data_IF_837606906716
#
_entry.id   IF_837606906716
#
_cell.length_a   1.000
_cell.length_b   1.000
_cell.length_c   1.000
_cell.angle_alpha   90.00
_cell.angle_beta   90.00
_cell.angle_gamma   90.00
#
_symmetry.space_group_name_H-M   'P 1'
#
loop_
_entity.id
_entity.type
_entity.pdbx_description
1 polymer ?
#
# COMPACT_ATOMS: atom_id res chain seq x y z
N UNK A 1 13.38 -16.15 8.52
CA UNK A 1 12.51 -15.20 7.76
C UNK A 1 12.35 -16.24 6.40
N UNK A 2 10.99 -15.93 5.70
CA UNK A 2 10.79 -16.61 4.81
C UNK A 2 11.81 -16.17 3.21
N UNK A 3 12.25 -17.26 2.54
CA UNK A 3 12.87 -16.61 1.04
C UNK A 3 12.52 -15.69 0.64
N UNK A 4 11.02 -15.80 -0.02
CA UNK A 4 10.20 -15.89 -0.87
C UNK A 4 9.72 -14.16 -0.13
N UNK A 5 9.35 -14.01 1.17
CA UNK A 5 9.66 -12.72 1.59
C UNK A 5 10.67 -11.84 1.74
N UNK A 6 11.57 -12.29 2.17
CA UNK A 6 13.13 -11.42 1.87
C UNK A 6 12.96 -10.90 -0.02
N UNK A 7 13.43 -11.54 -0.73
CA UNK A 7 13.30 -11.44 -2.41
C UNK A 7 12.39 -10.68 -2.69
N UNK A 8 10.59 -10.37 -2.11
CA UNK A 8 10.15 -9.73 -2.36
C UNK A 8 10.06 -8.50 -1.89
N UNK A 9 10.69 -8.43 -0.43
CA UNK A 9 11.14 -7.14 -0.26
C UNK A 9 12.13 -6.65 -0.89
N UNK A 10 13.52 -7.24 -0.78
CA UNK A 10 14.56 -6.67 -2.00
C UNK A 10 13.88 -6.10 -2.86
N UNK A 11 13.37 -6.56 -4.12
CA UNK A 11 13.21 -6.39 -5.39
C UNK A 11 12.17 -4.87 -5.24
N UNK A 12 11.23 -4.53 -4.46
CA UNK A 12 10.14 -3.30 -4.73
C UNK A 12 10.92 -2.51 -3.66
N UNK A 13 12.19 -3.03 -2.81
CA UNK A 13 12.95 -1.98 -2.23
C UNK A 13 13.90 -1.19 -3.09
N UNK A 14 14.45 -1.60 -3.76
CA UNK A 14 15.52 -1.32 -4.76
C UNK A 14 15.14 -1.40 -6.21
N UNK A 15 13.53 -1.49 -6.70
CA UNK A 15 12.57 -0.82 -7.75
C UNK A 15 11.39 -0.54 -7.66
N UNK A 16 10.92 -0.29 -6.60
CA UNK A 16 9.81 0.33 -6.19
C UNK A 16 8.76 1.02 -7.57
N UNK A 17 7.64 0.13 -7.77
CA UNK A 17 6.40 0.60 -8.94
C UNK A 17 5.83 2.06 -8.47
N UNK A 18 5.60 2.75 -9.28
CA UNK A 18 4.67 3.76 -9.47
C UNK A 18 5.59 4.91 -8.12
N UNK A 19 6.66 4.75 -7.85
CA UNK A 19 7.23 6.10 -7.21
C UNK A 19 6.96 6.85 -7.72
N UNK A 20 7.29 8.34 -7.04
CA UNK A 20 7.33 9.56 -7.29
C UNK A 20 6.31 10.62 -7.34
N UNK A 21 6.22 12.05 -6.72
CA UNK A 21 5.21 12.40 -6.92
C UNK A 21 4.56 13.51 -8.73
N UNK A 22 3.57 13.47 -8.48
CA UNK A 22 2.84 14.51 -9.58
C UNK A 22 2.99 15.60 -8.81
N UNK A 23 4.03 16.52 -10.10
CA UNK A 23 3.91 17.88 -9.60
C UNK A 23 3.01 18.72 -10.89
N UNK A 24 2.90 20.02 -10.00
CA UNK A 24 2.73 21.35 -10.62
C UNK A 24 1.05 21.57 -11.32
N UNK A 25 0.77 21.94 -12.51
CA UNK A 25 -0.58 21.88 -12.95
C UNK A 25 -1.09 20.40 -12.79
N UNK A 26 -0.86 19.09 -13.25
CA UNK A 26 -1.59 18.06 -13.15
C UNK A 26 -1.64 17.41 -11.70
N UNK A 27 -1.51 17.46 -10.72
CA UNK A 27 -1.81 17.72 -9.42
C UNK A 27 -3.11 18.02 -9.04
N UNK A 28 -3.80 18.81 -9.65
CA UNK A 28 -5.33 19.40 -9.74
C UNK A 28 -6.24 18.49 -9.59
N UNK A 29 -6.13 17.09 -10.24
CA UNK A 29 -6.68 16.33 -10.49
C UNK A 29 -6.58 15.07 -9.36
N UNK A 30 -5.62 15.22 -8.08
CA UNK A 30 -5.16 13.98 -7.28
C UNK A 30 -5.44 14.55 -6.17
N UNK A 31 -5.88 13.31 -5.53
CA UNK A 31 -6.01 13.51 -4.01
C UNK A 31 -4.78 13.55 -3.34
N UNK A 32 -4.27 14.64 -2.30
CA UNK A 32 -3.36 13.99 -1.70
C UNK A 32 -3.68 13.81 -0.30
N UNK A 33 -2.71 12.78 0.42
CA UNK A 33 -2.88 12.59 1.68
C UNK A 33 -1.27 12.34 2.26
N UNK A 34 -1.01 12.62 3.59
CA UNK A 34 0.07 12.65 4.14
C UNK A 34 0.51 11.48 5.62
N UNK A 35 1.19 10.57 5.71
CA UNK A 35 0.99 9.98 6.83
C UNK A 35 2.64 9.79 7.25
N UNK A 36 2.55 9.90 8.77
CA UNK A 36 4.09 9.98 9.67
C UNK A 36 3.47 9.24 11.01
N UNK A 37 4.45 7.84 10.66
CA UNK A 37 5.12 7.34 11.72
C UNK A 37 5.65 7.90 12.86
N UNK A 38 5.66 8.65 13.91
CA UNK A 38 6.03 9.10 14.85
C UNK A 38 6.84 8.42 15.44
N UNK A 39 6.79 7.09 16.04
CA UNK A 39 7.98 6.07 16.53
C UNK A 39 8.75 5.42 15.57
N UNK A 40 8.63 5.42 14.61
CA UNK A 40 10.06 4.96 13.11
C UNK A 40 10.26 5.68 12.61
N UNK A 41 10.14 6.79 12.28
CA UNK A 41 10.19 8.17 11.75
C UNK A 41 10.24 8.25 10.21
N UNK A 42 8.67 6.93 10.00
CA UNK A 42 8.24 6.12 8.45
C UNK A 42 7.84 7.92 8.01
N UNK A 43 7.40 8.00 6.96
CA UNK A 43 6.41 8.74 6.47
C UNK A 43 5.86 8.54 4.70
N UNK A 44 4.90 8.51 4.42
CA UNK A 44 4.31 8.50 3.60
C UNK A 44 3.65 9.69 2.91
N UNK A 45 3.33 9.82 1.50
CA UNK A 45 3.05 11.29 0.68
C UNK A 45 2.35 10.51 -0.66
N UNK A 46 0.76 10.51 -0.25
CA UNK A 46 -0.12 9.55 -1.44
C UNK A 46 -0.62 10.49 -2.26
N UNK A 47 -0.47 10.30 -3.49
CA UNK A 47 -1.11 10.91 -4.25
C UNK A 47 -2.01 10.33 -5.20
N UNK A 48 -3.26 9.91 -5.25
CA UNK A 48 -4.54 9.17 -6.14
C UNK A 48 -5.49 10.10 -6.97
N UNK A 49 -5.44 9.51 -8.35
CA UNK A 49 -6.49 10.30 -8.81
C UNK A 49 -7.30 9.28 -8.89
N UNK A 50 -8.60 9.49 -9.07
CA UNK A 50 -9.94 8.90 -9.03
C UNK A 50 -10.75 9.20 -10.06
N UNK A 51 -11.51 8.53 -10.66
CA UNK A 51 -12.19 9.29 -12.00
C UNK A 51 -13.44 7.75 -12.20
N UNK A 52 -14.73 8.48 -11.86
CA UNK A 52 -15.71 7.46 -12.09
C UNK A 52 -15.60 6.22 -11.05
N UNK A 53 -15.52 6.66 -9.93
CA UNK A 53 -15.71 5.65 -9.03
C UNK A 53 -14.77 4.72 -9.25
N UNK A 54 -13.26 5.03 -9.39
CA UNK A 54 -12.24 4.05 -10.08
C UNK A 54 -10.58 4.13 -9.45
N UNK A 55 -9.66 3.51 -8.91
CA UNK A 55 -8.87 4.11 -9.02
C UNK A 55 -7.87 4.21 -10.34
N UNK A 56 -7.66 5.60 -11.07
CA UNK A 56 -6.91 5.71 -12.47
C UNK A 56 -5.27 5.72 -11.92
N UNK A 57 -4.69 6.54 -10.97
CA UNK A 57 -3.29 6.56 -11.21
C UNK A 57 -2.42 6.57 -8.86
N UNK A 58 -1.96 5.72 -8.86
CA UNK A 58 -1.25 6.08 -7.68
C UNK A 58 -0.47 6.14 -7.78
N UNK A 59 0.35 7.21 -6.79
CA UNK A 59 1.95 8.24 -6.82
C UNK A 59 1.98 8.61 -5.38
N UNK A 60 3.29 7.87 -4.97
CA UNK A 60 3.58 8.38 -3.40
C UNK A 60 5.22 8.49 -3.49
N UNK A 61 5.51 8.90 -2.40
CA UNK A 61 7.05 9.33 -1.76
C UNK A 61 7.15 8.46 -0.65
N UNK A 62 7.89 7.79 -0.13
CA UNK A 62 8.20 7.19 1.58
C UNK A 62 9.15 7.31 1.58
N UNK A 63 9.30 7.41 2.80
CA UNK A 63 10.58 7.81 4.05
C UNK A 63 10.70 6.81 5.00
N UNK A 64 11.66 5.84 5.11
CA UNK A 64 11.23 4.41 5.64
C UNK A 64 12.13 3.46 5.67
N UNK A 65 11.13 2.60 6.50
CA UNK A 65 11.99 0.94 6.17
C UNK A 65 11.66 0.24 4.88
N UNK A 66 12.26 -0.83 4.43
CA UNK A 66 12.03 -1.22 3.46
C UNK A 66 10.49 -1.81 3.42
N UNK A 67 10.19 -2.48 4.79
CA UNK A 67 8.85 -3.30 4.31
C UNK A 67 7.81 -1.96 4.00
N UNK A 68 8.03 -0.75 4.52
CA UNK A 68 6.95 0.36 4.02
C UNK A 68 7.21 0.33 2.39
N UNK A 69 8.66 0.46 2.24
CA UNK A 69 8.89 0.75 0.57
C UNK A 69 7.99 -0.34 -0.33
N UNK A 70 8.06 -1.53 0.26
CA UNK A 70 7.60 -2.68 -0.51
C UNK A 70 6.30 -2.48 -0.19
N UNK A 71 5.41 -2.78 0.56
CA UNK A 71 4.09 -2.47 0.66
C UNK A 71 2.98 -1.63 -0.23
N UNK A 72 3.93 -0.17 -0.11
CA UNK A 72 3.67 0.86 -0.92
C UNK A 72 3.61 0.47 -2.67
N UNK A 73 4.62 -0.40 -3.04
CA UNK A 73 5.13 -0.64 -4.05
C UNK A 73 3.63 -1.05 -4.34
N UNK A 74 3.70 -2.62 -4.25
CA UNK A 74 3.02 -3.93 -4.22
C UNK A 74 1.28 -3.05 -4.01
N UNK A 75 0.80 -2.25 -3.34
CA UNK A 75 -0.90 -1.49 -3.06
C UNK A 75 -0.59 -0.93 -4.44
N UNK A 76 0.50 0.06 -5.04
CA UNK A 76 0.22 0.06 -6.14
C UNK A 76 0.14 -0.21 -6.95
N UNK A 77 0.92 -1.13 -7.23
CA UNK A 77 0.55 -2.09 -8.77
C UNK A 77 -0.64 -3.19 -8.46
N UNK A 78 -1.53 -3.73 -6.92
CA UNK A 78 -2.41 -4.23 -6.94
C UNK A 78 -3.59 -3.29 -7.31
N UNK A 79 -3.87 -2.23 -6.64
CA UNK A 79 -5.09 -1.40 -6.78
C UNK A 79 -5.55 -0.24 -7.33
N UNK A 80 -4.23 -0.10 -8.53
CA UNK A 80 -4.36 0.79 -9.64
C UNK A 80 -5.50 0.25 -10.85
N UNK A 81 -6.41 0.77 -11.21
CA UNK A 81 -7.59 0.62 -12.31
C UNK A 81 -8.56 -0.23 -11.52
N UNK A 82 -8.65 0.07 -10.31
CA UNK A 82 -9.69 -0.76 -9.42
C UNK A 82 -10.78 -0.16 -9.34
N UNK A 83 -11.88 -0.84 -9.01
CA UNK A 83 -12.92 0.21 -8.71
C UNK A 83 -12.78 0.46 -7.20
N UNK A 84 -13.75 1.42 -6.66
CA UNK A 84 -13.59 1.47 -5.41
C UNK A 84 -13.90 0.52 -4.35
N UNK A 85 -15.22 -0.20 -4.73
CA UNK A 85 -15.34 -1.26 -4.02
C UNK A 85 -14.66 -2.52 -3.78
N UNK A 86 -13.97 -3.24 -4.71
CA UNK A 86 -12.83 -4.23 -5.12
C UNK A 86 -11.35 -3.74 -4.41
N UNK A 87 -11.10 -2.07 -4.18
CA UNK A 87 -10.16 -1.62 -3.78
C UNK A 87 -10.77 -1.89 -2.30
N UNK A 88 -11.91 -1.33 -1.76
CA UNK A 88 -11.61 -1.23 -0.44
C UNK A 88 -11.80 -2.85 0.11
N UNK A 89 -12.18 -4.03 -0.30
CA UNK A 89 -12.20 -5.33 -0.23
C UNK A 89 -10.80 -5.90 0.19
N UNK A 90 -9.78 -5.22 -0.85
CA UNK A 90 -8.73 -5.84 -1.17
C UNK A 90 -7.78 -5.63 0.02
N UNK A 91 -8.10 -4.04 0.17
CA UNK A 91 -7.58 -3.18 1.62
C UNK A 91 -7.76 -3.77 2.94
N UNK A 92 -8.86 -5.03 2.99
CA UNK A 92 -9.60 -4.88 4.17
C UNK A 92 -8.82 -6.58 4.38
N UNK A 93 -9.11 -7.11 3.54
CA UNK A 93 -8.46 -8.49 3.60
C UNK A 93 -6.90 -8.53 3.72
N UNK A 94 -6.13 -7.71 3.08
CA UNK A 94 -4.92 -7.44 3.30
C UNK A 94 -4.42 -6.83 4.61
N UNK A 95 -5.26 -6.03 5.39
CA UNK A 95 -4.92 -6.21 6.98
C UNK A 95 -5.38 -6.95 7.86
N UNK A 96 -6.19 -7.80 6.96
CA UNK A 96 -6.90 -8.55 7.87
C UNK A 96 -5.61 -9.90 8.07
N UNK A 97 -4.84 -10.08 6.84
CA UNK A 97 -3.98 -10.66 6.66
C UNK A 97 -2.89 -10.87 7.85
N UNK A 98 -2.67 -9.88 7.93
CA UNK A 98 -1.21 -9.37 8.47
C UNK A 98 -1.39 -9.26 9.70
N UNK A 99 -2.91 -9.14 10.27
CA UNK A 99 -3.32 -9.57 11.64
C UNK A 99 -3.61 -10.61 11.97
N UNK A 100 -3.53 -11.86 11.18
CA UNK A 100 -3.86 -13.37 11.51
C UNK A 100 -5.26 -12.95 11.91
N UNK A 101 -6.14 -12.20 11.16
CA UNK A 101 -7.57 -12.43 10.97
C UNK A 101 -7.66 -13.22 9.59
N UNK A 102 -8.79 -13.72 9.40
CA UNK A 102 -10.14 -14.16 8.34
C UNK A 102 -9.97 -13.33 7.24
N UNK A 103 -9.27 -13.89 6.24
CA UNK A 103 -9.29 -13.35 4.80
C UNK A 103 -9.36 -14.26 3.97
N UNK A 104 -10.03 -13.85 2.80
CA UNK A 104 -10.14 -14.43 1.73
C UNK A 104 -8.86 -14.35 0.83
N UNK A 105 -8.08 -15.52 0.64
CA UNK A 105 -6.84 -15.48 -0.71
C UNK A 105 -7.00 -15.17 -1.88
N UNK A 106 -7.85 -15.41 -2.22
CA UNK A 106 -8.71 -15.23 -3.90
C UNK A 106 -8.41 -13.74 -4.33
N UNK A 107 -8.83 -12.69 -3.00
CA UNK A 107 -8.78 -11.18 -3.41
C UNK A 107 -7.23 -10.71 -3.56
N UNK A 108 -6.18 -11.45 -2.87
CA UNK A 108 -4.94 -11.20 -3.47
C UNK A 108 -3.99 -11.25 -4.49
N UNK A 109 -3.37 -11.20 -4.64
CA UNK A 109 -2.59 -11.34 -6.10
C UNK A 109 -1.43 -12.23 -4.77
N UNK A 110 -0.44 -13.35 -5.47
CA UNK A 110 0.16 -13.85 -5.38
C UNK A 110 1.56 -12.98 -4.43
N UNK A 111 1.89 -12.12 -4.77
CA UNK A 111 2.69 -11.42 -4.24
C UNK A 111 2.48 -10.78 -2.91
N UNK A 112 0.92 -10.64 -2.52
CA UNK A 112 0.65 -9.99 -1.33
C UNK A 112 0.46 -10.94 -0.25
N UNK A 113 0.13 -12.27 -1.03
CA UNK A 113 0.23 -13.64 0.38
C UNK A 113 1.50 -13.85 0.73
N UNK A 114 2.59 -13.31 0.65
CA UNK A 114 4.28 -13.60 1.03
C UNK A 114 3.98 -12.56 1.84
N UNK A 115 3.36 -12.27 2.47
CA UNK A 115 3.33 -10.82 3.44
C UNK A 115 2.90 -11.46 4.74
N UNK A 116 2.07 -12.77 4.69
CA UNK A 116 1.19 -13.38 5.62
C UNK A 116 2.48 -13.63 6.69
N UNK A 117 3.45 -13.49 6.17
CA UNK A 117 5.15 -13.71 6.92
C UNK A 117 4.68 -12.47 8.20
N UNK A 118 4.44 -11.45 8.15
CA UNK A 118 4.47 -10.39 9.08
C UNK A 118 3.72 -10.47 9.98
N UNK A 119 2.67 -11.46 10.13
CA UNK A 119 2.09 -11.93 11.45
C UNK A 119 3.14 -12.35 12.79
N UNK A 120 4.24 -13.11 12.25
CA UNK A 120 5.06 -13.89 13.22
C UNK A 120 6.40 -12.39 13.57
N UNK A 121 6.07 -11.29 13.00
CA UNK A 121 6.52 -10.08 13.29
C UNK A 121 5.78 -8.43 13.45
N UNK A 122 5.03 -9.05 14.98
CA UNK A 122 4.43 -7.78 14.91
C UNK A 122 4.66 -6.87 15.24
N UNK A 123 6.36 -6.18 15.30
CA UNK A 123 6.25 -5.16 15.43
C UNK A 123 6.79 -4.35 13.71
N UNK A 124 6.50 -5.22 12.56
CA UNK A 124 6.49 -4.44 11.24
C UNK A 124 4.96 -4.53 10.69
N UNK A 125 3.70 -4.95 11.64
CA UNK A 125 2.69 -4.64 11.00
C UNK A 125 2.10 -3.75 10.76
N UNK A 126 2.47 -2.14 11.03
CA UNK A 126 2.07 -1.20 11.07
C UNK A 126 3.01 -0.51 9.71
N UNK A 127 4.31 -0.95 9.71
CA UNK A 127 4.62 -0.28 8.49
C UNK A 127 4.09 -1.02 7.14
N UNK A 128 4.20 -2.26 7.46
CA UNK A 128 3.29 -3.47 5.96
C UNK A 128 1.73 -2.29 5.95
N UNK A 129 1.10 -1.74 6.71
CA UNK A 129 -0.59 -1.48 7.15
C UNK A 129 -0.54 0.04 6.64
N UNK A 130 0.37 0.47 6.89
CA UNK A 130 0.41 2.05 6.67
C UNK A 130 -0.33 2.35 4.70
N UNK A 131 0.71 2.30 4.46
CA UNK A 131 0.01 2.38 2.70
C UNK A 131 -1.32 2.23 2.78
N UNK A 132 -1.44 1.33 2.88
CA UNK A 132 -2.96 0.52 2.76
C UNK A 132 -4.10 1.62 3.08
N UNK A 133 -4.36 1.93 5.08
CA UNK A 133 -4.96 2.06 5.62
C UNK A 133 -4.97 3.57 5.22
N UNK A 134 -4.02 4.23 4.98
CA UNK A 134 -3.83 5.92 3.96
C UNK A 134 -5.38 5.86 2.65
N UNK A 135 -4.89 4.79 2.29
CA UNK A 135 -5.61 5.04 0.99
C UNK A 135 -7.14 4.68 1.27
N UNK A 136 -7.26 3.63 2.00
CA UNK A 136 -8.53 3.55 2.38
C UNK A 136 -9.42 4.95 2.84
N UNK A 137 -8.37 5.83 4.21
CA UNK A 137 -9.46 6.57 4.21
C UNK A 137 -9.23 7.99 3.17
N UNK A 138 -8.66 7.61 1.76
CA UNK A 138 -8.89 8.86 0.95
C UNK A 138 -9.86 8.13 0.23
N UNK A 139 -10.23 6.77 0.19
CA UNK A 139 -11.32 6.51 -0.72
C UNK A 139 -12.34 6.88 -0.12
N UNK A 140 -12.76 6.66 1.31
CA UNK A 140 -13.97 7.18 2.04
C UNK A 140 -14.22 8.59 2.23
N UNK A 141 -13.23 9.29 1.46
CA UNK A 141 -14.23 10.64 1.22
C UNK A 141 -14.29 11.38 0.15
N UNK A 142 -14.64 10.26 -1.04
CA UNK A 142 -14.54 10.16 -2.37
C UNK A 142 -16.42 10.19 -2.68
#
# INVERSE_FOLDING_TARGET
MNQLYRDLIVKHYHNPSNKGLIKNNELINYCVMKEKNISCSDEIILQVKFENKNIVDIKYEVKGCAILIASASLMSICLKKNDLILAIKKIKHFCNMLKNEIFDPQLLDDELLVFETIKDFPGRFKCASIPWKLLLQMINIQ
#
